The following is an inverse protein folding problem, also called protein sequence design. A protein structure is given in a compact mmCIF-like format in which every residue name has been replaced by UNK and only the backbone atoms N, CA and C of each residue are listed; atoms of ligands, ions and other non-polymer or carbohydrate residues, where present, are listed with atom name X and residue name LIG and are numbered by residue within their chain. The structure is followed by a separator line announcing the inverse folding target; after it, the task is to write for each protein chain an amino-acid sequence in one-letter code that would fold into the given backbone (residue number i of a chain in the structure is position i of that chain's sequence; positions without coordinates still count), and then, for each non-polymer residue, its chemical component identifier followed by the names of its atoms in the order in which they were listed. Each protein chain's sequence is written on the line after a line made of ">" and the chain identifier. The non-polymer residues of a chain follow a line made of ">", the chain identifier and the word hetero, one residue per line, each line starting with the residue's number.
data_IF_646084207259
#
_entry.id   IF_646084207259
#
_cell.length_a   1.000
_cell.length_b   1.000
_cell.length_c   1.000
_cell.angle_alpha   90.00
_cell.angle_beta   90.00
_cell.angle_gamma   90.00
#
_symmetry.space_group_name_H-M   'P 1'
#
loop_
_entity.id
_entity.type
_entity.pdbx_description
1 polymer ?
#
# COMPACT_ATOMS: atom_id res chain seq x y z
N UNK A 1 -57.77 -15.05 -7.46
CA UNK A 1 -57.39 -14.75 -8.61
C UNK A 1 -57.04 -13.64 -9.01
N UNK A 2 -56.59 -13.60 -10.57
CA UNK A 2 -55.81 -12.51 -10.59
C UNK A 2 -55.04 -12.00 -10.37
N UNK A 3 -53.39 -12.49 -11.18
CA UNK A 3 -53.06 -12.01 -12.05
C UNK A 3 -52.64 -10.43 -11.62
N UNK A 4 -51.18 -9.79 -11.94
CA UNK A 4 -50.23 -10.48 -13.20
C UNK A 4 -48.73 -9.74 -12.96
N UNK A 5 -48.00 -10.03 -13.55
CA UNK A 5 -46.78 -9.79 -13.99
C UNK A 5 -46.53 -8.39 -14.25
N UNK A 6 -45.38 -7.64 -14.12
CA UNK A 6 -44.41 -6.57 -15.14
C UNK A 6 -43.31 -6.72 -14.40
N UNK A 7 -42.18 -7.07 -15.43
CA UNK A 7 -40.88 -6.96 -16.02
C UNK A 7 -40.84 -5.06 -16.10
N UNK A 8 -39.74 -4.90 -15.24
CA UNK A 8 -39.05 -3.27 -15.53
C UNK A 8 -37.84 -3.89 -15.05
N UNK A 9 -36.91 -4.31 -16.50
CA UNK A 9 -35.28 -3.64 -16.75
C UNK A 9 -34.33 -3.08 -15.49
N UNK A 10 -33.59 -3.90 -15.18
CA UNK A 10 -32.02 -3.64 -14.45
C UNK A 10 -31.30 -2.77 -15.76
N UNK A 11 -31.23 -1.53 -15.11
CA UNK A 11 -30.29 -0.86 -15.52
C UNK A 11 -28.90 -2.14 -15.50
N UNK A 12 -27.87 -1.62 -16.56
CA UNK A 12 -26.49 -1.86 -16.08
C UNK A 12 -26.29 -1.66 -14.92
N UNK A 13 -25.71 -1.74 -13.77
CA UNK A 13 -25.06 -1.48 -12.74
C UNK A 13 -24.07 -0.66 -13.40
N UNK A 14 -24.10 0.67 -13.68
CA UNK A 14 -23.57 1.99 -13.89
C UNK A 14 -23.04 2.36 -12.83
N UNK A 15 -22.16 1.38 -11.80
CA UNK A 15 -21.39 1.75 -10.44
C UNK A 15 -20.65 3.27 -10.90
N UNK A 16 -21.36 4.32 -11.42
CA UNK A 16 -20.75 5.13 -10.91
C UNK A 16 -21.70 6.11 -9.90
N UNK A 17 -20.36 5.16 -8.59
CA UNK A 17 -19.99 5.47 -7.43
C UNK A 17 -18.57 6.10 -7.64
N UNK A 18 -18.91 7.37 -8.47
CA UNK A 18 -17.72 8.28 -8.60
C UNK A 18 -17.29 8.82 -7.23
N UNK A 19 -16.10 7.32 -6.68
CA UNK A 19 -14.80 7.80 -5.64
C UNK A 19 -14.44 8.87 -7.32
N UNK A 20 -14.39 10.28 -7.46
CA UNK A 20 -13.65 11.21 -7.59
C UNK A 20 -11.93 10.59 -6.91
N UNK A 21 -11.39 9.44 -8.06
CA UNK A 21 -9.98 9.49 -7.36
C UNK A 21 -9.13 11.00 -7.54
N UNK A 22 -9.38 11.55 -7.28
CA UNK A 22 -9.32 13.22 -7.13
C UNK A 22 -8.58 13.37 -6.06
N UNK A 23 -6.90 13.58 -6.79
CA UNK A 23 -5.57 14.32 -5.79
C UNK A 23 -5.78 13.23 -4.83
N UNK A 24 -5.53 12.30 -5.10
CA UNK A 24 -4.37 11.08 -4.93
C UNK A 24 -3.04 11.92 -5.09
N UNK A 25 -2.55 11.93 -3.83
CA UNK A 25 -0.93 12.01 -3.54
C UNK A 25 0.13 11.26 -4.24
N UNK A 26 0.40 11.94 -5.76
CA UNK A 26 1.23 11.05 -6.58
C UNK A 26 2.78 11.89 -6.07
N UNK A 27 3.44 10.60 -5.73
CA UNK A 27 4.82 10.52 -4.81
C UNK A 27 5.69 9.61 -5.83
N UNK A 28 6.73 10.50 -6.14
CA UNK A 28 7.56 10.08 -6.97
C UNK A 28 8.51 9.19 -5.60
N UNK A 29 9.03 8.09 -5.89
CA UNK A 29 10.22 7.24 -5.08
C UNK A 29 11.23 7.56 -5.64
N UNK A 30 12.09 7.71 -4.60
CA UNK A 30 13.86 7.81 -4.96
C UNK A 30 13.92 6.62 -5.48
N UNK A 31 15.01 6.76 -6.25
CA UNK A 31 15.70 5.23 -6.82
C UNK A 31 16.00 3.73 -6.17
N UNK A 32 16.18 3.92 -4.75
CA UNK A 32 16.05 3.02 -3.61
C UNK A 32 15.17 2.61 -3.46
N UNK A 33 14.10 3.22 -3.05
CA UNK A 33 12.99 2.74 -2.92
C UNK A 33 12.08 2.17 -4.05
N UNK A 34 12.37 2.69 -5.10
CA UNK A 34 11.79 2.36 -6.66
C UNK A 34 11.89 0.94 -6.51
N UNK A 35 13.50 0.36 -6.61
CA UNK A 35 14.35 -0.41 -6.92
C UNK A 35 13.57 -1.60 -5.96
N UNK A 36 13.25 -1.14 -4.51
CA UNK A 36 12.35 -2.18 -3.72
C UNK A 36 11.18 -2.57 -4.27
N UNK A 37 10.21 -1.38 -4.64
CA UNK A 37 8.87 -1.80 -5.13
C UNK A 37 9.08 -2.66 -6.45
N UNK A 38 9.83 -1.94 -7.40
CA UNK A 38 9.79 -3.13 -8.68
C UNK A 38 10.46 -4.59 -8.58
N UNK A 39 11.25 -4.90 -7.42
CA UNK A 39 11.56 -6.02 -7.00
C UNK A 39 9.87 -6.51 -6.22
N UNK A 40 9.29 -5.90 -6.07
CA UNK A 40 7.88 -6.75 -5.03
C UNK A 40 7.03 -6.49 -7.22
N UNK A 41 6.79 -6.15 -8.16
CA UNK A 41 6.64 -6.49 -8.65
C UNK A 41 5.79 -5.22 -9.04
N UNK A 42 6.35 -3.77 -9.09
CA UNK A 42 6.31 -2.56 -9.00
C UNK A 42 6.22 -2.34 -10.62
N UNK A 43 5.16 -1.18 -11.37
CA UNK A 43 5.75 -0.48 -12.69
C UNK A 43 5.09 0.11 -12.71
N UNK A 44 6.49 1.89 -13.45
CA UNK A 44 6.10 3.13 -13.52
C UNK A 44 7.58 3.43 -12.70
N UNK A 45 7.61 4.68 -12.51
CA UNK A 45 7.47 6.06 -11.81
C UNK A 45 7.23 6.56 -10.75
N UNK A 46 6.06 6.37 -11.14
CA UNK A 46 4.96 7.39 -10.17
C UNK A 46 4.09 6.79 -9.56
N UNK A 47 3.90 6.69 -8.23
CA UNK A 47 2.98 5.45 -6.96
C UNK A 47 2.08 6.66 -6.21
N UNK A 48 1.08 6.25 -5.74
CA UNK A 48 0.24 6.86 -4.24
C UNK A 48 1.08 6.22 -3.22
N UNK A 49 0.75 6.95 -2.20
CA UNK A 49 1.30 6.74 -1.09
C UNK A 49 0.89 5.38 -0.44
N UNK A 50 -0.22 4.92 -0.80
CA UNK A 50 -0.98 3.67 -0.63
C UNK A 50 -0.69 2.33 -1.36
N UNK A 51 0.06 3.10 -2.54
CA UNK A 51 0.49 2.03 -3.86
C UNK A 51 2.24 1.59 -2.90
N UNK A 52 2.64 2.41 -2.54
CA UNK A 52 3.84 2.38 -2.31
C UNK A 52 3.72 1.14 -0.70
N UNK A 53 2.77 1.57 -0.10
CA UNK A 53 2.78 0.57 1.19
C UNK A 53 1.97 -0.67 0.94
N UNK A 54 1.34 -0.99 -0.25
CA UNK A 54 1.11 -2.05 -0.70
C UNK A 54 2.52 -2.92 -1.16
N UNK A 55 2.89 -2.27 -2.36
CA UNK A 55 4.20 -3.08 -2.42
C UNK A 55 5.10 -3.49 -1.27
N UNK A 56 5.68 -2.74 -0.69
CA UNK A 56 6.18 -2.60 0.35
C UNK A 56 5.91 -3.99 1.14
N UNK A 57 4.59 -3.83 1.46
CA UNK A 57 4.03 -5.12 2.07
C UNK A 57 4.20 -6.54 1.21
N UNK A 58 3.93 -6.40 -0.58
CA UNK A 58 4.22 -7.53 -0.95
C UNK A 58 6.03 -7.95 -0.86
N UNK A 59 6.47 -6.62 -0.83
CA UNK A 59 8.06 -6.88 -1.04
C UNK A 59 8.47 -7.74 0.51
N UNK A 60 8.17 -7.68 1.58
CA UNK A 60 8.19 -7.79 2.97
C UNK A 60 7.63 -9.92 2.46
N UNK A 61 6.40 -9.69 2.00
CA UNK A 61 5.73 -11.16 2.43
C UNK A 61 6.78 -12.27 1.19
N UNK A 62 6.86 -11.74 -0.11
CA UNK A 62 8.12 -12.58 -1.06
C UNK A 62 9.19 -12.78 -0.56
N UNK A 63 9.71 -12.13 0.05
CA UNK A 63 11.20 -12.07 0.51
C UNK A 63 10.65 -12.43 2.04
N UNK A 64 9.99 -13.22 2.96
CA UNK A 64 9.66 -13.40 4.05
C UNK A 64 10.87 -12.95 4.87
N UNK A 65 9.97 -11.72 5.17
CA UNK A 65 11.36 -10.67 6.33
C UNK A 65 10.80 -10.77 7.40
N UNK A 66 9.33 -10.88 7.23
CA UNK A 66 8.73 -11.53 8.90
C UNK A 66 9.51 -12.69 9.76
N UNK A 67 9.12 -12.25 10.79
CA UNK A 67 9.83 -13.31 12.07
C UNK A 67 8.06 -14.59 11.52
N UNK A 68 8.80 -15.77 11.86
CA UNK A 68 7.89 -16.88 11.85
C UNK A 68 7.17 -16.84 13.52
N UNK A 69 7.55 -16.66 14.48
CA UNK A 69 7.27 -16.23 15.75
C UNK A 69 6.52 -15.20 16.19
N UNK A 70 6.78 -14.10 15.40
CA UNK A 70 6.40 -12.72 15.56
C UNK A 70 6.08 -12.12 14.16
N UNK A 71 5.28 -12.60 13.68
CA UNK A 71 4.49 -11.91 12.03
C UNK A 71 4.51 -10.93 12.24
N UNK A 72 3.97 -10.01 13.10
CA UNK A 72 4.02 -8.51 12.97
C UNK A 72 5.59 -8.02 13.45
N UNK A 73 6.78 -8.80 13.31
CA UNK A 73 8.17 -8.55 13.70
C UNK A 73 8.62 -8.27 12.13
N UNK A 74 9.46 -7.44 11.17
CA UNK A 74 9.80 -7.46 10.20
C UNK A 74 11.12 -7.46 10.35
N UNK A 75 12.27 -8.44 10.27
CA UNK A 75 14.17 -8.17 9.89
C UNK A 75 14.31 -8.29 8.67
N UNK A 76 14.61 -6.88 8.41
CA UNK A 76 15.34 -6.40 6.93
C UNK A 76 16.98 -6.00 7.40
N UNK A 77 17.46 -6.75 8.21
CA UNK A 77 19.11 -6.63 8.33
C UNK A 77 19.30 -7.13 7.12
N UNK A 78 20.24 -6.59 6.27
CA UNK A 78 21.18 -7.03 5.17
C UNK A 78 20.30 -7.04 4.17
N UNK A 79 19.01 -6.43 3.95
CA UNK A 79 18.27 -6.19 3.24
C UNK A 79 18.15 -4.91 2.80
N UNK A 80 17.94 -4.39 1.06
CA UNK A 80 17.89 -2.80 0.57
C UNK A 80 16.41 -2.42 1.29
N UNK A 81 15.58 -3.35 2.01
CA UNK A 81 14.59 -2.47 2.22
C UNK A 81 15.02 -1.99 3.87
N UNK A 82 16.01 -2.70 4.61
CA UNK A 82 16.45 -2.33 6.35
C UNK A 82 17.80 -1.26 6.00
N UNK A 83 18.17 -1.26 4.99
CA UNK A 83 19.12 -0.45 4.32
C UNK A 83 18.59 1.17 4.45
N UNK A 84 17.68 0.80 3.32
CA UNK A 84 16.75 2.05 3.31
C UNK A 84 15.66 2.67 4.32
N UNK A 85 15.29 1.93 5.02
CA UNK A 85 14.36 2.62 6.92
C UNK A 85 15.95 2.92 7.20
N UNK A 86 16.65 2.63 7.28
CA UNK A 86 18.37 2.53 8.36
C UNK A 86 18.17 1.65 9.73
N UNK A 87 16.69 0.84 9.20
CA UNK A 87 16.77 -0.19 10.26
C UNK A 87 16.80 -1.46 10.29
N UNK A 88 17.25 -2.38 11.55
CA UNK A 88 17.68 -4.10 10.49
C UNK A 88 16.25 -4.61 11.35
N UNK A 89 15.44 -3.88 12.25
CA UNK A 89 13.81 -4.24 11.80
C UNK A 89 12.86 -3.72 12.74
N UNK A 90 11.87 -3.92 12.30
CA UNK A 90 10.68 -3.23 12.90
C UNK A 90 9.40 -4.08 13.17
N UNK A 91 8.80 -3.49 13.64
CA UNK A 91 7.16 -3.67 13.91
C UNK A 91 6.17 -2.97 13.16
N UNK A 92 5.31 -3.61 12.64
CA UNK A 92 4.18 -3.30 12.26
C UNK A 92 3.11 -2.75 13.03
N UNK A 93 3.08 -3.30 13.83
CA UNK A 93 2.67 -2.42 14.97
C UNK A 93 2.83 -0.38 15.07
N UNK A 94 4.10 -0.70 14.72
CA UNK A 94 4.25 0.74 14.86
C UNK A 94 5.18 1.43 13.75
N UNK A 95 4.04 1.76 12.93
CA UNK A 95 4.09 2.19 11.61
C UNK A 95 4.92 3.48 11.33
N UNK A 96 5.32 4.41 12.41
CA UNK A 96 6.12 5.10 12.57
C UNK A 96 7.39 5.19 11.75
N UNK A 97 8.05 4.37 12.10
CA UNK A 97 9.39 4.43 11.10
C UNK A 97 9.65 4.14 9.73
N UNK A 98 8.01 3.72 9.49
CA UNK A 98 8.25 3.05 8.03
C UNK A 98 7.60 4.51 7.03
N UNK A 99 6.60 5.57 8.11
CA UNK A 99 6.14 6.98 7.65
C UNK A 99 7.64 7.75 7.64
N UNK A 100 8.18 7.47 8.68
CA UNK A 100 9.73 8.14 8.18
C UNK A 100 10.24 8.10 7.74
N UNK A 101 10.55 7.10 6.89
CA UNK A 101 11.06 6.05 5.76
C UNK A 101 10.64 7.17 4.38
N UNK A 102 9.26 7.00 4.26
CA UNK A 102 8.49 7.29 3.64
C UNK A 102 9.02 8.93 2.81
N UNK A 103 8.57 9.62 4.01
CA UNK A 103 8.56 10.84 3.94
C UNK A 103 10.48 11.49 3.29
N UNK A 104 10.98 10.94 3.87
CA UNK A 104 12.46 10.82 3.49
C UNK A 104 12.62 10.57 1.97
N UNK A 105 12.44 9.28 1.66
CA UNK A 105 12.33 8.66 0.17
C UNK A 105 11.05 9.07 -1.19
N UNK A 106 10.33 9.69 -0.49
CA UNK A 106 9.33 10.18 -2.06
C UNK A 106 9.73 11.76 -1.94
N UNK A 107 9.30 12.10 -2.86
CA UNK A 107 9.15 13.40 -3.53
C UNK A 107 7.38 13.72 -3.90
N UNK A 108 7.14 14.60 -2.97
CA UNK A 108 5.54 14.64 -3.30
C UNK A 108 5.98 16.04 -4.30
N UNK A 109 4.46 15.39 -6.02
CA UNK A 109 4.29 15.91 -6.38
C UNK A 109 2.59 16.35 -6.56
N UNK A 110 2.99 17.82 -6.12
CA UNK A 110 1.39 18.48 -5.87
C UNK A 110 0.37 18.01 -4.02
N UNK A 111 0.35 19.11 -3.50
CA UNK A 111 -0.55 19.96 -2.42
C UNK A 111 -0.64 18.56 -1.48
N UNK A 112 -1.08 19.07 -0.20
CA UNK A 112 -1.25 18.30 0.97
C UNK A 112 -2.67 17.91 1.41
N UNK A 113 -2.98 16.62 1.31
CA UNK A 113 -4.01 16.26 1.30
C UNK A 113 -4.05 14.99 2.27
N UNK A 114 -3.91 14.65 3.60
CA UNK A 114 -4.30 13.73 4.77
C UNK A 114 -3.78 12.72 4.47
N UNK A 115 -3.17 12.32 5.94
CA UNK A 115 -2.34 10.98 6.02
C UNK A 115 -3.48 9.96 6.08
N UNK A 116 -4.28 9.47 5.97
CA UNK A 116 -4.84 8.12 5.83
C UNK A 116 -4.40 6.78 5.15
N UNK A 117 -3.41 6.45 5.56
CA UNK A 117 -2.72 5.18 5.02
C UNK A 117 -1.96 4.00 6.03
N UNK A 118 -2.60 4.05 7.11
CA UNK A 118 -2.06 3.25 7.91
C UNK A 118 -2.97 1.73 8.17
N UNK A 119 -4.16 1.96 8.04
CA UNK A 119 -5.44 1.01 8.26
C UNK A 119 -4.86 0.05 7.48
N UNK A 120 -4.81 0.38 6.00
CA UNK A 120 -4.54 -0.36 4.83
C UNK A 120 -3.54 -1.23 4.99
N UNK A 121 -2.28 -0.90 5.51
CA UNK A 121 -1.26 -1.91 5.73
C UNK A 121 -1.67 -3.07 6.71
N UNK A 122 -2.21 -3.02 7.61
CA UNK A 122 -2.57 -3.90 8.80
C UNK A 122 -3.49 -4.64 7.93
N UNK A 123 -5.19 -4.38 7.47
CA UNK A 123 -5.41 -5.04 6.71
C UNK A 123 -5.31 -5.61 5.87
N UNK A 124 -3.74 -5.39 5.19
CA UNK A 124 -3.18 -6.13 3.68
C UNK A 124 -2.33 -7.20 4.12
N UNK A 125 -1.82 -7.02 5.70
CA UNK A 125 -1.03 -7.97 6.30
C UNK A 125 -2.15 -9.03 7.17
N UNK A 126 -3.12 -9.01 7.43
CA UNK A 126 -4.05 -9.81 8.03
C UNK A 126 -4.82 -10.55 7.14
N UNK A 127 -5.30 -9.82 5.79
CA UNK A 127 -6.10 -10.66 4.99
C UNK A 127 -5.59 -11.90 4.09
N UNK A 128 -4.07 -11.62 4.56
CA UNK A 128 -3.49 -13.07 4.15
C UNK A 128 -2.67 -13.98 5.14
N UNK A 129 -3.46 -13.82 5.84
CA UNK A 129 -3.37 -14.92 7.78
C UNK A 129 -4.16 -15.97 7.17
#
# INVERSE_FOLDING_TARGET
>A
MTSSSTSAQYPPSENACSITPGQVNQVRPKLPLLKILQAAGAQGEIFTVKEVMHFLGQYIMVKQLYDQQAQHMVHCGGDLLGELLGLQSFSVKDPSPLYEMLRKNLVSTTVPGTLIVFHQLIVVLSEFG
#
